data_IF_184535304443
#
_entry.id   IF_184535304443
#
_cell.length_a   1.000
_cell.length_b   1.000
_cell.length_c   1.000
_cell.angle_alpha   90.00
_cell.angle_beta   90.00
_cell.angle_gamma   90.00
#
_symmetry.space_group_name_H-M   'P 1'
#
loop_
_entity.id
_entity.type
_entity.pdbx_description
1 polymer ?
#
# COMPACT_ATOMS: atom_id res chain seq x y z
N UNK A 1 4.73 -7.74 14.10
CA UNK A 1 6.43 -9.13 14.05
C UNK A 1 6.39 -8.89 12.47
N UNK A 2 7.78 -8.51 11.94
CA UNK A 2 8.45 -8.72 10.74
C UNK A 2 8.22 -10.09 9.89
N UNK A 3 7.79 -10.30 8.95
CA UNK A 3 8.02 -11.67 8.24
C UNK A 3 8.77 -11.69 7.41
N UNK A 4 10.08 -11.74 7.15
CA UNK A 4 11.42 -11.46 6.18
C UNK A 4 10.67 -12.29 5.25
N UNK A 5 10.62 -12.84 5.32
CA UNK A 5 10.22 -14.08 3.65
C UNK A 5 9.26 -13.70 3.22
N UNK A 6 8.01 -13.59 3.97
CA UNK A 6 6.82 -13.16 3.01
C UNK A 6 6.72 -12.00 2.53
N UNK A 7 8.11 -10.68 3.29
CA UNK A 7 7.81 -9.07 2.79
C UNK A 7 8.86 -9.25 0.92
N UNK A 8 9.55 -10.32 1.53
CA UNK A 8 10.75 -10.52 0.32
C UNK A 8 9.64 -11.00 -0.91
N UNK A 9 9.18 -11.81 -0.90
CA UNK A 9 7.69 -12.20 -2.07
C UNK A 9 6.52 -11.45 -2.24
N UNK A 10 6.53 -10.48 -0.81
CA UNK A 10 5.48 -9.50 -1.94
C UNK A 10 6.29 -8.35 -2.48
N UNK A 11 7.45 -7.94 -2.21
CA UNK A 11 7.95 -7.20 -3.14
C UNK A 11 8.30 -7.46 -3.99
N UNK A 12 9.18 -8.71 -4.41
CA UNK A 12 8.89 -9.48 -5.63
C UNK A 12 7.52 -9.19 -6.64
N UNK A 13 6.07 -9.70 -6.00
CA UNK A 13 5.63 -10.11 -6.95
C UNK A 13 5.20 -8.18 -7.15
N UNK A 14 4.89 -7.16 -6.36
CA UNK A 14 5.07 -5.81 -6.23
C UNK A 14 6.00 -5.12 -7.32
N UNK A 15 7.22 -5.46 -7.17
CA UNK A 15 7.98 -5.44 -8.19
C UNK A 15 7.51 -5.41 -10.01
N UNK A 16 7.30 -6.32 -9.85
CA UNK A 16 6.62 -7.12 -11.10
C UNK A 16 5.36 -6.96 -11.69
N UNK A 17 4.83 -6.50 -11.08
CA UNK A 17 3.48 -5.51 -11.36
C UNK A 17 3.75 -4.50 -11.82
N UNK A 18 4.60 -3.72 -11.14
CA UNK A 18 4.46 -2.38 -11.05
C UNK A 18 5.46 -2.11 -12.71
N UNK A 19 5.98 -3.16 -13.05
CA UNK A 19 7.14 -3.09 -14.17
C UNK A 19 6.35 -3.75 -15.44
N UNK A 20 5.19 -4.02 -15.01
CA UNK A 20 4.28 -4.99 -16.22
C UNK A 20 4.37 -6.01 -16.82
N UNK A 21 5.50 -6.89 -15.96
CA UNK A 21 5.78 -8.17 -15.86
C UNK A 21 4.45 -9.41 -15.91
N UNK A 22 3.51 -8.66 -14.76
CA UNK A 22 2.41 -9.65 -14.45
C UNK A 22 1.50 -9.03 -14.52
N UNK A 23 0.33 -9.71 -14.74
CA UNK A 23 -0.99 -9.17 -14.64
C UNK A 23 -1.57 -8.54 -12.82
N UNK A 24 -2.85 -7.76 -12.83
CA UNK A 24 -3.02 -7.24 -11.51
C UNK A 24 -3.65 -9.03 -10.85
N UNK A 25 -3.98 -9.38 -11.58
CA UNK A 25 -4.72 -11.37 -11.01
C UNK A 25 -3.42 -12.04 -10.89
N UNK A 26 -2.28 -12.12 -11.03
CA UNK A 26 -1.22 -12.63 -11.24
C UNK A 26 -0.66 -12.28 -9.52
N UNK A 27 -0.30 -11.09 -9.61
CA UNK A 27 -0.45 -10.12 -8.37
C UNK A 27 -0.78 -10.79 -7.48
N UNK A 28 -2.03 -10.64 -7.30
CA UNK A 28 -3.24 -10.78 -6.08
C UNK A 28 -3.00 -12.58 -5.94
N UNK A 29 -2.83 -13.17 -6.65
CA UNK A 29 -2.61 -14.70 -6.38
C UNK A 29 -1.01 -14.97 -5.81
N UNK A 30 -0.01 -14.00 -6.22
CA UNK A 30 1.34 -14.09 -5.53
C UNK A 30 1.40 -13.42 -4.09
N UNK A 31 0.47 -12.42 -4.24
CA UNK A 31 1.30 -11.97 -3.08
C UNK A 31 0.96 -12.31 -2.01
N UNK A 32 1.67 -12.21 -0.31
CA UNK A 32 1.46 -13.06 0.72
C UNK A 32 0.25 -12.25 1.17
N UNK A 33 -0.97 -12.56 1.53
CA UNK A 33 -2.10 -11.83 2.78
C UNK A 33 -1.44 -12.86 4.22
N UNK A 34 -0.33 -12.58 5.03
CA UNK A 34 0.06 -12.90 6.20
C UNK A 34 -0.35 -12.25 7.30
N UNK A 35 -1.22 -12.63 8.12
CA UNK A 35 -2.01 -12.14 9.32
C UNK A 35 -0.92 -11.61 10.19
N UNK A 36 0.58 -12.13 10.00
CA UNK A 36 1.30 -12.08 11.20
C UNK A 36 2.59 -10.81 11.21
N UNK A 37 2.29 -10.09 9.75
CA UNK A 37 3.09 -8.79 9.83
C UNK A 37 1.82 -8.28 9.04
N UNK A 38 1.22 -7.23 10.03
CA UNK A 38 0.56 -5.83 9.56
C UNK A 38 1.14 -5.28 8.23
N UNK A 39 2.29 -5.02 8.10
CA UNK A 39 2.19 -4.38 6.70
C UNK A 39 1.83 -5.15 5.38
N UNK A 40 1.60 -6.46 5.43
CA UNK A 40 1.63 -7.63 4.24
C UNK A 40 0.66 -6.73 4.08
N UNK A 41 -0.68 -6.48 4.66
CA UNK A 41 -2.18 -6.33 4.62
C UNK A 41 -2.13 -4.73 4.32
N UNK A 42 -1.71 -3.87 4.72
CA UNK A 42 -1.73 -2.60 4.91
C UNK A 42 -1.51 -2.36 3.37
N UNK A 43 -0.47 -3.11 3.14
CA UNK A 43 0.59 -2.27 1.69
C UNK A 43 -0.29 -3.31 0.99
N UNK A 44 -1.01 -4.57 0.28
CA UNK A 44 -1.88 -4.88 -0.15
C UNK A 44 -3.05 -3.90 -0.74
N UNK A 45 -3.56 -3.28 0.83
CA UNK A 45 -5.24 -2.37 0.19
C UNK A 45 -5.09 -1.68 -0.07
N UNK A 46 -3.26 -1.00 0.44
CA UNK A 46 -3.57 0.27 -0.46
C UNK A 46 -3.07 0.47 -1.91
N UNK A 47 -2.59 -0.56 -2.51
CA UNK A 47 -2.27 -0.71 -3.96
C UNK A 47 -3.50 -0.83 -4.69
N UNK A 48 -4.34 -2.15 -3.88
CA UNK A 48 -5.66 -2.41 -4.59
C UNK A 48 -6.32 -0.93 -5.32
N UNK A 49 -6.13 0.06 -4.20
CA UNK A 49 -6.42 1.74 -4.97
C UNK A 49 -6.14 2.09 -6.07
N UNK A 50 -4.94 1.34 -6.32
CA UNK A 50 -4.00 2.30 -7.72
C UNK A 50 -4.09 2.16 -8.81
N UNK A 51 -5.18 0.86 -9.21
CA UNK A 51 -5.47 -0.10 -10.01
C UNK A 51 -6.82 -0.46 -10.26
N UNK A 52 -7.42 -0.85 -11.39
CA UNK A 52 -8.91 -1.06 -11.74
C UNK A 52 -8.50 -2.61 -11.36
N UNK A 53 -9.65 -3.10 -10.87
CA UNK A 53 -9.79 -4.75 -10.35
C UNK A 53 -11.28 -5.05 -11.68
N UNK A 54 -11.56 -4.35 -12.30
CA UNK A 54 -13.10 -4.59 -13.51
C UNK A 54 -11.94 -5.77 -14.21
N UNK A 55 -10.99 -5.82 -15.24
CA UNK A 55 -10.70 -6.65 -15.71
C UNK A 55 -9.34 -7.20 -15.77
N UNK A 56 -8.64 -8.72 -16.55
CA UNK A 56 -7.31 -8.80 -16.08
C UNK A 56 -6.58 -7.93 -16.65
N UNK A 57 -5.58 -6.94 -16.23
CA UNK A 57 -4.48 -6.39 -17.09
C UNK A 57 -3.47 -6.29 -16.96
N UNK A 58 -2.02 -5.50 -17.20
CA UNK A 58 -1.14 -5.27 -16.72
C UNK A 58 -1.20 -3.83 -16.59
N UNK A 59 0.00 -3.24 -15.93
CA UNK A 59 0.57 -2.23 -15.44
C UNK A 59 0.59 -0.78 -16.92
N UNK A 60 0.19 -1.38 -17.77
CA UNK A 60 0.79 -0.77 -19.19
C UNK A 60 -0.12 0.46 -19.92
N UNK A 61 -0.27 1.47 -20.69
CA UNK A 61 -0.44 1.80 -21.66
C UNK A 61 -1.85 2.58 -21.19
N UNK A 62 -3.24 2.28 -20.95
CA UNK A 62 -4.27 3.36 -20.47
C UNK A 62 -4.31 2.60 -18.91
N UNK A 63 -3.97 1.71 -18.32
CA UNK A 63 -3.76 1.29 -17.07
C UNK A 63 -2.18 1.40 -16.39
N UNK A 64 -1.41 1.89 -17.11
CA UNK A 64 -0.29 2.53 -16.48
C UNK A 64 -0.75 3.40 -15.26
N UNK A 65 0.38 3.30 -14.20
CA UNK A 65 0.46 4.02 -12.91
C UNK A 65 0.51 5.41 -12.65
N UNK A 66 -0.59 6.54 -12.37
CA UNK A 66 -0.53 8.04 -12.32
C UNK A 66 0.88 8.01 -11.23
N UNK A 67 1.97 9.25 -11.69
CA UNK A 67 2.65 9.85 -10.74
C UNK A 67 2.77 9.47 -9.14
N UNK A 68 1.24 9.78 -8.19
CA UNK A 68 0.89 9.44 -7.60
C UNK A 68 1.01 7.68 -6.87
N UNK A 69 0.46 7.10 -7.71
CA UNK A 69 0.53 5.57 -7.56
C UNK A 69 1.81 5.15 -7.58
N UNK A 70 2.56 5.31 -8.79
CA UNK A 70 4.28 4.92 -8.65
C UNK A 70 5.00 5.45 -7.61
N UNK A 71 4.49 6.60 -6.56
CA UNK A 71 5.46 7.00 -5.95
C UNK A 71 5.03 5.86 -4.74
N UNK A 72 3.87 5.72 -4.53
CA UNK A 72 3.09 4.69 -3.58
C UNK A 72 3.21 3.49 -3.32
N UNK A 73 3.72 3.18 -4.48
CA UNK A 73 4.42 1.21 -4.91
C UNK A 73 5.80 1.87 -4.85
N UNK A 74 6.69 2.61 -5.00
CA UNK A 74 7.53 2.82 -4.51
C UNK A 74 8.08 2.99 -3.25
N UNK A 75 7.66 3.50 -2.20
CA UNK A 75 7.87 3.46 -1.20
C UNK A 75 7.52 2.19 -0.14
N UNK A 76 6.30 1.61 -0.87
CA UNK A 76 6.08 0.13 -0.30
C UNK A 76 6.72 -0.39 -0.49
N UNK A 77 7.41 -0.96 -1.91
CA UNK A 77 8.75 -1.48 -1.62
C UNK A 77 10.14 -1.32 -1.37
N UNK A 78 10.45 0.09 -0.46
CA UNK A 78 11.59 0.59 0.62
C UNK A 78 10.66 0.10 1.61
N UNK A 79 10.29 0.04 1.98
CA UNK A 79 9.36 -0.42 3.28
C UNK A 79 9.49 -1.90 3.90
N UNK A 80 8.89 -2.58 2.29
CA UNK A 80 8.93 -4.03 2.60
C UNK A 80 10.19 -4.61 2.29
N UNK A 81 11.42 -3.82 2.04
CA UNK A 81 12.81 -4.36 2.06
C UNK A 81 13.40 -4.25 3.59
N UNK A 82 12.65 -3.39 4.08
CA UNK A 82 13.19 -2.61 5.64
C UNK A 82 12.48 -3.89 7.19
N UNK A 83 13.44 -3.63 7.76
CA UNK A 83 12.58 -5.01 8.96
C UNK A 83 11.89 -3.85 10.07
N UNK A 84 11.48 -2.40 9.45
CA UNK A 84 10.77 -1.87 10.18
C UNK A 84 9.36 -2.35 10.11
N UNK A 85 9.04 -2.21 11.66
CA UNK A 85 7.11 -2.51 11.97
C UNK A 85 6.44 -1.76 11.53
N UNK A 86 5.22 -2.45 11.31
CA UNK A 86 4.11 -1.47 10.71
C UNK A 86 3.22 -0.98 11.61
N UNK A 87 3.28 0.18 12.18
CA UNK A 87 3.02 1.17 13.10
C UNK A 87 1.31 1.64 12.60
N UNK A 88 1.33 2.08 11.30
CA UNK A 88 -0.09 2.55 11.34
C UNK A 88 -0.96 1.72 11.68
N UNK A 89 -2.16 2.40 12.35
CA UNK A 89 -3.45 1.96 12.92
C UNK A 89 -4.17 1.00 11.93
N UNK A 90 -4.67 -0.32 12.12
CA UNK A 90 -5.54 -1.41 11.24
C UNK A 90 -6.51 -0.54 10.84
N UNK A 91 -6.83 0.51 10.50
CA UNK A 91 -8.41 0.83 10.41
C UNK A 91 -8.90 -0.34 9.47
N UNK A 92 -10.00 -0.94 9.72
CA UNK A 92 -11.49 -1.40 8.41
C UNK A 92 -11.71 -0.01 7.45
N UNK A 93 -11.95 1.36 8.46
CA UNK A 93 -12.98 2.40 7.85
C UNK A 93 -11.82 2.99 6.57
N UNK A 94 -10.47 3.12 6.89
CA UNK A 94 -9.72 3.35 5.51
C UNK A 94 -9.93 3.01 4.48
N UNK A 95 -10.41 1.45 4.22
CA UNK A 95 -11.06 0.57 3.04
C UNK A 95 -11.92 1.20 2.68
N UNK A 96 -12.53 1.57 3.47
CA UNK A 96 -14.52 1.83 3.68
C UNK A 96 -14.10 3.32 2.99
N UNK A 97 -13.18 4.44 3.55
CA UNK A 97 -13.09 5.20 2.85
C UNK A 97 -14.47 6.18 1.40
N UNK A 98 -13.14 5.87 0.74
CA UNK A 98 -13.80 6.20 -0.67
C UNK A 98 -15.57 5.81 -0.87
N UNK A 99 -15.55 4.66 -0.81
CA UNK A 99 -17.32 4.72 -0.64
C UNK A 99 -18.09 5.16 0.29
N UNK A 100 -17.38 5.50 1.31
CA UNK A 100 -18.38 6.07 2.49
C UNK A 100 -18.51 7.50 2.57
N UNK A 101 -17.44 8.24 1.37
CA UNK A 101 -17.45 9.35 1.39
C UNK A 101 -18.55 9.67 -0.18
N UNK A 102 -18.99 8.65 -0.95
CA UNK A 102 -19.54 8.54 -2.13
C UNK A 102 -21.11 8.49 -1.43
N UNK A 103 -21.64 8.25 0.12
CA UNK A 103 -23.01 8.37 0.54
C UNK A 103 -23.05 9.41 1.65
N UNK A 104 -22.28 10.72 1.32
CA UNK A 104 -22.50 11.49 2.16
C UNK A 104 -22.14 11.51 3.99
N UNK A 105 -21.53 10.67 4.64
CA UNK A 105 -20.66 10.33 5.70
C UNK A 105 -19.05 10.60 5.98
N UNK A 106 -18.52 11.06 4.74
CA UNK A 106 -17.44 11.08 4.44
C UNK A 106 -16.57 12.59 5.77
N UNK A 107 -17.76 13.38 6.17
CA UNK A 107 -17.58 14.09 7.35
C UNK A 107 -17.42 13.61 8.81
N UNK A 108 -17.94 12.44 9.49
CA UNK A 108 -18.07 11.64 10.53
C UNK A 108 -16.93 11.23 10.16
N UNK A 109 -16.55 10.60 9.37
CA UNK A 109 -15.12 9.10 8.85
C UNK A 109 -14.12 10.26 8.57
N UNK A 110 -14.03 11.33 7.87
CA UNK A 110 -12.75 12.33 8.10
C UNK A 110 -12.14 12.60 9.58
N UNK A 111 -12.87 12.92 10.24
CA UNK A 111 -12.85 12.60 11.78
C UNK A 111 -11.93 12.03 11.99
N UNK A 112 -12.42 10.43 12.25
CA UNK A 112 -11.57 9.76 12.71
C UNK A 112 -10.59 9.14 12.12
N UNK A 113 -10.51 9.35 10.93
CA UNK A 113 -9.41 9.24 9.71
C UNK A 113 -8.74 9.89 10.16
N UNK A 114 -8.74 11.43 9.70
CA UNK A 114 -7.67 12.15 10.27
C UNK A 114 -7.28 11.94 11.87
N UNK A 115 -7.78 11.94 12.79
CA UNK A 115 -6.60 11.54 13.88
C UNK A 115 -6.28 10.34 14.04
N UNK A 116 -6.65 9.18 13.43
CA UNK A 116 -5.30 7.89 13.11
C UNK A 116 -4.45 8.44 11.89
N UNK A 117 -4.80 9.19 11.37
CA UNK A 117 -3.26 9.70 10.37
C UNK A 117 -2.56 10.64 10.31
N UNK A 118 -3.41 11.70 11.54
CA UNK A 118 -2.50 12.52 12.80
C UNK A 118 -0.94 11.45 13.57
N UNK A 119 -1.19 10.01 13.91
CA UNK A 119 -0.57 9.16 14.00
C UNK A 119 0.98 9.43 13.45
N UNK A 120 1.30 9.85 11.96
CA UNK A 120 2.55 10.04 11.39
C UNK A 120 2.20 10.72 10.61
N UNK A 121 3.51 10.67 9.28
CA UNK A 121 3.69 11.70 7.98
C UNK A 121 3.00 10.28 7.33
N UNK A 122 1.85 11.44 6.33
CA UNK A 122 1.02 9.98 5.61
C UNK A 122 1.16 10.57 3.83
N UNK A 123 2.76 11.73 3.69
CA UNK A 123 3.38 11.86 2.89
C UNK A 123 4.15 10.96 2.39
N UNK A 124 4.77 10.14 3.45
CA UNK A 124 5.74 8.54 3.29
C UNK A 124 5.47 7.83 3.61
N UNK A 125 3.92 7.39 3.58
CA UNK A 125 3.08 6.27 4.56
C UNK A 125 3.56 5.15 3.27
N UNK A 126 4.16 4.12 3.60
CA UNK A 126 4.19 3.33 4.74
C UNK A 126 4.66 3.61 5.89
N UNK A 127 5.74 4.35 5.65
CA UNK A 127 6.70 4.48 7.20
C UNK A 127 5.81 5.63 7.39
N UNK A 128 6.38 5.72 9.22
CA UNK A 128 5.63 6.49 10.21
C UNK A 128 6.35 7.85 9.93
N UNK A 129 7.01 7.85 10.13
CA UNK A 129 8.12 9.03 9.79
C UNK A 129 9.20 9.64 8.73
N UNK A 130 9.13 10.72 8.22
CA UNK A 130 9.82 10.94 7.65
C UNK A 130 11.55 10.78 7.19
N UNK A 131 12.08 10.45 8.86
CA UNK A 131 13.29 10.51 8.91
C UNK A 131 13.81 8.65 8.54
N UNK A 132 12.63 8.29 8.81
CA UNK A 132 12.66 6.69 8.33
C UNK A 132 12.60 6.71 6.96
N UNK A 133 11.70 6.89 6.11
CA UNK A 133 12.01 7.13 4.68
C UNK A 133 13.32 7.80 4.42
N UNK A 134 13.35 8.89 4.73
CA UNK A 134 14.99 9.07 4.06
C UNK A 134 16.27 8.10 4.30
N UNK A 135 16.07 7.31 5.58
CA UNK A 135 17.24 6.72 5.77
C UNK A 135 17.41 5.35 4.51
N UNK A 136 15.90 4.73 4.29
CA UNK A 136 16.11 3.87 3.23
C UNK A 136 16.18 4.68 1.75
N UNK A 137 16.09 5.58 1.49
CA UNK A 137 15.83 6.14 -0.01
C UNK A 137 17.08 6.48 -0.14
N UNK A 138 17.68 6.71 0.77
CA UNK A 138 19.66 6.67 0.51
C UNK A 138 20.68 5.48 0.27
N UNK A 139 20.14 4.19 0.83
CA UNK A 139 20.24 2.87 0.55
C UNK A 139 21.01 2.61 -1.04
#
# INVERSE_FOLDING_TARGET
MVNRHARDIAAQALREFMEGSISNREYERRYPKSKDDPALWGIYANIWFCYSDTSEHTLTGKHALTDEGRAIVGRSLLFLKSDLEFQWPATKLRLWYPLLRLIGLGRIVNRKVEKEMSSGDVDVWPFLKKAHYDQMSHQ
#
